data_IF_329303269036
#
_entry.id   IF_329303269036
#
_cell.length_a   1.000
_cell.length_b   1.000
_cell.length_c   1.000
_cell.angle_alpha   90.00
_cell.angle_beta   90.00
_cell.angle_gamma   90.00
#
_symmetry.space_group_name_H-M   'P 1'
#
loop_
_entity.id
_entity.type
_entity.pdbx_description
1 polymer ?
#
# COMPACT_ATOMS: atom_id res chain seq x y z
N UNK A 1 -13.65 -17.74 -6.76
CA UNK A 1 -14.37 -16.35 -7.07
C UNK A 1 -13.82 -14.80 -6.97
N UNK A 2 -13.22 -14.72 -5.57
CA UNK A 2 -12.24 -13.74 -4.80
C UNK A 2 -10.94 -14.09 -5.66
N UNK A 3 -10.39 -14.93 -5.83
CA UNK A 3 -9.28 -15.23 -6.62
C UNK A 3 -8.71 -14.36 -8.25
N UNK A 4 -10.42 -14.45 -9.17
CA UNK A 4 -10.37 -14.80 -10.44
C UNK A 4 -10.25 -12.96 -9.70
N UNK A 5 -11.00 -12.23 -9.15
CA UNK A 5 -11.40 -11.13 -9.09
C UNK A 5 -10.27 -10.15 -9.51
N UNK A 6 -9.32 -10.96 -7.83
CA UNK A 6 -7.71 -10.39 -7.78
C UNK A 6 -6.66 -10.17 -8.53
N UNK A 7 -7.36 -11.51 -9.76
CA UNK A 7 -6.33 -11.90 -10.77
C UNK A 7 -6.65 -10.53 -11.87
N UNK A 8 -7.78 -9.88 -12.21
CA UNK A 8 -8.62 -8.76 -12.93
C UNK A 8 -8.02 -7.45 -12.36
N UNK A 9 -7.99 -7.53 -10.93
CA UNK A 9 -7.25 -6.05 -10.49
C UNK A 9 -6.03 -5.69 -10.81
N UNK A 10 -5.21 -7.23 -10.47
CA UNK A 10 -3.71 -7.26 -10.87
C UNK A 10 -3.56 -6.75 -11.84
N UNK A 11 -4.29 -7.53 -13.11
CA UNK A 11 -3.50 -7.08 -14.61
C UNK A 11 -3.98 -5.99 -14.73
N UNK A 12 -5.27 -5.09 -14.54
CA UNK A 12 -5.66 -4.03 -14.95
C UNK A 12 -4.32 -3.30 -14.41
N UNK A 13 -4.29 -2.90 -12.83
CA UNK A 13 -3.02 -2.79 -12.22
C UNK A 13 -1.69 -2.50 -12.68
N UNK A 14 -0.97 -3.21 -13.39
CA UNK A 14 0.63 -3.84 -14.05
C UNK A 14 0.47 -2.44 -14.93
N UNK A 15 -0.26 -2.28 -15.88
CA UNK A 15 -0.06 -0.70 -16.70
C UNK A 15 -0.07 0.13 -16.23
N UNK A 16 -0.64 0.28 -14.76
CA UNK A 16 -1.15 2.09 -14.40
C UNK A 16 0.24 1.91 -13.18
N UNK A 17 0.70 1.11 -13.13
CA UNK A 17 1.74 0.57 -11.90
C UNK A 17 3.50 1.13 -13.16
N UNK A 18 3.47 0.72 -14.03
CA UNK A 18 4.59 0.41 -14.75
C UNK A 18 4.63 1.80 -15.58
N UNK A 19 3.17 2.48 -15.81
CA UNK A 19 3.15 3.57 -15.93
C UNK A 19 4.05 4.86 -15.58
N UNK A 20 3.30 4.77 -14.44
CA UNK A 20 3.38 5.71 -13.11
C UNK A 20 5.15 5.79 -12.38
N UNK A 21 5.51 4.71 -12.59
CA UNK A 21 7.09 4.26 -12.15
C UNK A 21 7.93 5.14 -13.53
N UNK A 22 7.87 4.65 -14.17
CA UNK A 22 8.03 4.77 -15.76
C UNK A 22 8.07 6.67 -15.72
N UNK A 23 7.01 7.41 -15.61
CA UNK A 23 7.10 8.20 -15.36
C UNK A 23 7.06 9.21 -14.54
N UNK A 24 7.15 8.67 -13.34
CA UNK A 24 8.18 9.50 -12.06
C UNK A 24 9.22 8.89 -11.77
N UNK A 25 9.71 8.53 -12.36
CA UNK A 25 10.83 7.73 -11.83
C UNK A 25 12.37 8.53 -12.08
N UNK A 26 12.81 10.29 -12.05
CA UNK A 26 13.13 11.27 -11.31
C UNK A 26 12.75 11.21 -10.17
N UNK A 27 11.67 11.65 -9.60
CA UNK A 27 11.03 12.22 -8.69
C UNK A 27 11.02 11.02 -7.72
N UNK A 28 11.33 9.99 -7.77
CA UNK A 28 10.74 8.65 -6.51
C UNK A 28 11.57 8.64 -5.94
N UNK A 29 12.24 9.59 -4.81
CA UNK A 29 13.34 9.61 -4.06
C UNK A 29 12.31 10.67 -2.96
N UNK A 30 11.56 11.68 -3.91
CA UNK A 30 10.21 12.23 -3.13
C UNK A 30 9.18 11.53 -3.08
N UNK A 31 8.46 10.82 -3.76
CA UNK A 31 7.65 9.93 -3.39
C UNK A 31 8.38 8.55 -2.02
N UNK A 32 9.12 8.54 -1.98
CA UNK A 32 9.78 7.53 -1.08
C UNK A 32 9.35 8.35 0.29
N UNK A 33 10.24 9.86 0.81
CA UNK A 33 9.86 10.80 1.43
C UNK A 33 8.83 10.92 2.06
N UNK A 34 7.86 11.12 1.45
CA UNK A 34 6.59 10.99 1.68
C UNK A 34 5.76 9.90 2.06
N UNK A 35 5.89 9.13 1.65
CA UNK A 35 5.51 7.48 2.01
C UNK A 35 6.17 7.14 3.27
N UNK A 36 7.26 7.32 3.49
CA UNK A 36 8.32 7.14 4.41
C UNK A 36 7.51 7.75 5.66
N UNK A 37 7.67 9.19 5.45
CA UNK A 37 6.61 10.46 6.47
C UNK A 37 5.30 10.25 7.05
N UNK A 38 4.69 9.43 6.02
CA UNK A 38 3.38 9.37 6.52
C UNK A 38 2.91 8.03 6.50
N UNK A 39 3.92 7.42 6.58
CA UNK A 39 3.54 5.53 7.64
C UNK A 39 3.02 5.61 8.97
N UNK A 40 1.84 4.85 8.80
CA UNK A 40 1.03 4.48 9.98
C UNK A 40 1.78 4.50 11.18
N UNK A 41 2.56 3.88 11.62
CA UNK A 41 3.44 4.12 12.49
C UNK A 41 3.59 5.14 13.33
N UNK A 42 4.10 6.06 12.33
CA UNK A 42 4.39 7.55 12.76
C UNK A 42 2.97 8.16 13.32
N UNK A 43 1.40 7.62 12.53
CA UNK A 43 0.22 8.26 12.68
C UNK A 43 0.08 7.96 13.98
N UNK A 44 0.21 6.73 14.38
CA UNK A 44 0.08 6.21 16.04
C UNK A 44 1.13 6.41 17.16
N UNK A 45 2.52 6.56 16.50
CA UNK A 45 3.11 7.25 18.04
C UNK A 45 3.45 8.53 17.37
N UNK A 46 3.62 9.46 17.00
CA UNK A 46 4.15 10.93 16.75
C UNK A 46 2.54 11.84 16.63
N UNK A 47 1.55 11.76 15.50
CA UNK A 47 0.68 12.04 15.36
C UNK A 47 -0.77 12.26 16.39
N UNK A 48 -0.93 11.39 16.87
CA UNK A 48 -1.74 11.16 17.76
C UNK A 48 -1.71 10.92 19.08
N UNK A 49 -0.15 11.61 19.75
CA UNK A 49 -0.07 11.75 20.96
C UNK A 49 -0.02 12.95 20.86
N UNK A 50 0.48 14.27 19.77
CA UNK A 50 0.78 15.27 19.44
C UNK A 50 -0.75 16.12 19.20
N UNK A 51 -1.35 15.78 18.37
CA UNK A 51 -3.03 16.32 18.70
C UNK A 51 -3.41 15.96 19.82
N UNK A 52 -3.33 14.96 20.53
CA UNK A 52 -4.48 14.85 21.56
C UNK A 52 -3.43 15.55 22.69
N UNK A 53 -2.38 16.03 22.79
CA UNK A 53 -1.87 17.23 23.87
C UNK A 53 -2.35 18.26 23.40
N UNK A 54 -2.43 18.72 21.99
CA UNK A 54 -3.12 19.59 21.64
C UNK A 54 -5.03 20.15 21.77
N UNK A 55 -5.03 19.09 21.57
CA UNK A 55 -6.85 19.07 21.22
C UNK A 55 -7.67 17.26 21.61
N UNK A 56 -7.45 17.08 23.30
CA UNK A 56 -8.54 15.61 23.53
C UNK A 56 -9.02 15.18 22.76
N UNK A 57 -10.68 16.28 22.61
CA UNK A 57 -11.23 15.52 21.68
C UNK A 57 -10.52 15.32 20.07
N UNK A 58 -10.02 15.79 19.61
CA UNK A 58 -9.42 15.41 18.20
C UNK A 58 -8.52 14.33 18.17
N UNK A 59 -7.88 14.27 19.38
CA UNK A 59 -6.46 13.33 19.24
C UNK A 59 -7.52 11.90 19.52
N UNK A 60 -8.68 11.93 20.31
CA UNK A 60 -9.36 10.85 20.59
C UNK A 60 -9.84 10.24 19.30
N UNK A 61 -10.31 11.28 18.60
CA UNK A 61 -11.07 10.80 17.27
C UNK A 61 -9.92 9.89 16.27
N UNK A 62 -8.64 11.05 16.31
CA UNK A 62 -7.48 10.42 15.51
C UNK A 62 -7.06 8.97 15.67
N UNK A 63 -6.88 8.98 16.99
CA UNK A 63 -6.60 7.08 17.74
C UNK A 63 -7.75 6.30 17.29
N UNK A 64 -9.03 6.96 17.43
CA UNK A 64 -10.25 5.75 17.62
C UNK A 64 -10.10 5.47 15.77
N UNK A 65 -10.43 6.42 14.60
CA UNK A 65 -9.83 6.61 12.74
C UNK A 65 -8.62 5.34 12.96
N UNK A 66 -7.52 5.46 13.72
CA UNK A 66 -6.11 5.54 13.13
C UNK A 66 -6.54 3.21 13.24
N UNK A 67 -6.75 3.13 14.50
CA UNK A 67 -7.13 2.17 15.27
C UNK A 67 -8.51 0.69 14.28
N UNK A 68 -9.01 1.74 14.11
CA UNK A 68 -10.22 1.30 13.21
C UNK A 68 -9.89 1.06 12.05
N UNK A 69 -8.92 2.15 11.04
CA UNK A 69 -8.60 1.72 9.85
C UNK A 69 -7.74 0.34 9.57
N UNK A 70 -6.45 0.26 10.92
CA UNK A 70 -5.74 -0.72 10.52
C UNK A 70 -6.45 -2.24 10.85
N UNK A 71 -7.27 -2.27 11.48
CA UNK A 71 -8.20 -3.15 12.01
C UNK A 71 -8.84 -4.01 10.69
N UNK A 72 -9.10 -2.60 10.61
CA UNK A 72 -10.17 -3.31 8.71
C UNK A 72 -9.00 -3.21 7.67
N UNK A 73 -8.22 -2.87 7.67
CA UNK A 73 -6.94 -3.02 6.65
C UNK A 73 -6.48 -4.50 6.66
N UNK A 74 -6.65 -5.10 8.10
CA UNK A 74 -5.87 -6.52 8.71
C UNK A 74 -6.72 -7.57 7.90
N UNK A 75 -7.84 -6.94 8.18
CA UNK A 75 -9.08 -8.36 8.28
C UNK A 75 -9.44 -8.38 6.94
N UNK A 76 -8.98 -7.09 5.96
CA UNK A 76 -9.37 -7.22 4.34
C UNK A 76 -8.28 -7.59 3.97
N UNK A 77 -7.21 -7.40 4.22
CA UNK A 77 -5.73 -8.28 3.54
C UNK A 77 -5.42 -10.15 3.90
N UNK A 78 -6.25 -9.99 5.03
CA UNK A 78 -6.44 -11.68 5.34
C UNK A 78 -7.74 -12.20 4.48
N UNK A 79 -8.53 -12.39 3.99
CA UNK A 79 -9.77 -11.77 3.50
C UNK A 79 -9.33 -12.17 1.81
N UNK A 80 -8.74 -10.94 1.64
CA UNK A 80 -8.10 -10.88 0.03
C UNK A 80 -6.74 -11.50 -0.38
N UNK A 81 -5.84 -11.97 0.31
CA UNK A 81 -4.34 -12.42 -0.48
C UNK A 81 -3.85 -11.76 -1.10
N UNK A 82 -4.06 -10.38 -1.30
CA UNK A 82 -3.92 -10.27 -2.57
C UNK A 82 -2.49 -10.05 -2.48
N UNK A 83 -1.39 -10.30 -3.39
CA UNK A 83 -0.21 -10.50 -4.11
C UNK A 83 0.58 -9.17 -4.08
N UNK A 84 1.70 -8.70 -3.87
CA UNK A 84 2.34 -7.45 -4.17
C UNK A 84 2.16 -7.92 -6.15
N UNK A 85 2.05 -6.79 -6.41
CA UNK A 85 2.67 -6.52 -7.42
C UNK A 85 3.34 -6.82 -8.42
N UNK A 86 4.60 -6.38 -8.14
CA UNK A 86 6.18 -7.29 -8.39
C UNK A 86 6.36 -8.60 -8.09
N UNK A 87 6.05 -8.91 -7.33
CA UNK A 87 6.07 -10.48 -7.19
C UNK A 87 5.05 -11.44 -8.26
N UNK A 88 3.17 -11.16 -7.98
CA UNK A 88 2.30 -11.60 -8.78
C UNK A 88 3.01 -11.84 -10.19
N UNK A 89 3.47 -10.14 -10.84
CA UNK A 89 3.73 -11.12 -12.30
C UNK A 89 4.84 -11.97 -13.02
N UNK A 90 5.73 -12.24 -11.66
CA UNK A 90 6.56 -13.29 -12.00
C UNK A 90 6.13 -15.07 -11.60
N UNK A 91 4.60 -14.66 -10.62
CA UNK A 91 4.19 -16.02 -10.38
C UNK A 91 3.03 -16.63 -11.27
N UNK A 92 2.34 -15.21 -11.78
CA UNK A 92 0.99 -15.57 -13.02
C UNK A 92 1.72 -15.97 -13.81
N UNK A 93 0.92 -17.05 -14.72
CA UNK A 93 0.90 -17.55 -15.63
C UNK A 93 0.24 -16.21 -17.29
N UNK A 94 -0.65 -15.84 -17.00
CA UNK A 94 -0.67 -14.58 -18.08
C UNK A 94 0.20 -14.12 -18.53
N UNK A 95 1.65 -13.97 -18.08
CA UNK A 95 2.68 -13.21 -18.68
C UNK A 95 3.79 -14.23 -18.88
N UNK A 96 3.87 -14.71 -20.29
CA UNK A 96 5.47 -15.31 -20.57
C UNK A 96 7.13 -14.65 -19.81
N UNK A 97 7.62 -15.52 -19.28
CA UNK A 97 8.86 -15.42 -18.60
C UNK A 97 9.44 -14.61 -19.45
N UNK A 98 9.76 -14.81 -20.49
CA UNK A 98 10.61 -14.00 -21.64
C UNK A 98 9.95 -12.20 -22.13
N UNK A 99 8.92 -12.36 -21.62
CA UNK A 99 8.19 -10.73 -21.75
C UNK A 99 7.61 -10.50 -20.71
N UNK A 100 8.11 -10.02 -19.78
CA UNK A 100 7.76 -9.79 -18.36
C UNK A 100 7.30 -7.62 -18.54
N UNK A 101 5.95 -7.40 -18.26
CA UNK A 101 5.94 -5.74 -17.60
C UNK A 101 7.21 -5.52 -16.89
N UNK A 102 7.62 -3.76 -17.26
CA UNK A 102 8.52 -3.41 -16.76
C UNK A 102 8.06 -2.86 -15.11
N UNK A 103 7.79 -3.62 -14.10
CA UNK A 103 7.62 -3.25 -13.16
C UNK A 103 8.94 -3.07 -12.00
N UNK A 104 9.13 -2.21 -11.09
CA UNK A 104 10.56 -2.33 -10.47
C UNK A 104 9.95 -2.53 -8.98
N UNK A 105 10.71 -3.36 -8.32
CA UNK A 105 10.48 -3.56 -6.45
C UNK A 105 11.56 -2.17 -6.30
N UNK A 106 11.36 -1.56 -4.72
CA UNK A 106 12.10 -0.35 -4.16
C UNK A 106 12.54 -0.94 -2.75
N UNK A 107 13.05 -0.45 -2.40
CA UNK A 107 13.35 -0.98 -0.58
C UNK A 107 12.08 -0.85 0.26
N UNK A 108 11.37 0.71 0.10
CA UNK A 108 10.34 0.89 0.87
C UNK A 108 9.02 -0.07 0.39
N UNK A 109 9.08 -0.64 -0.97
CA UNK A 109 7.74 -1.47 -1.27
C UNK A 109 8.44 -2.96 -1.28
N UNK A 110 8.96 -3.37 -0.58
CA UNK A 110 9.60 -4.65 -0.15
C UNK A 110 8.88 -4.66 0.79
N UNK A 111 7.59 -5.69 1.35
CA UNK A 111 6.82 -5.79 2.40
C UNK A 111 6.39 -7.18 2.42
N UNK A 112 6.43 -7.95 3.59
CA UNK A 112 6.40 -8.96 4.09
C UNK A 112 4.97 -9.74 3.64
N UNK A 113 3.75 -8.64 4.01
CA UNK A 113 2.50 -8.93 3.98
C UNK A 113 1.39 -8.61 2.85
N UNK A 114 0.35 -9.47 2.39
CA UNK A 114 -0.62 -9.22 1.32
C UNK A 114 -0.46 -7.42 1.01
N UNK A 115 -0.35 -7.45 -0.28
CA UNK A 115 -0.45 -5.89 -0.89
C UNK A 115 -2.24 -5.21 -0.77
N UNK A 116 -2.92 -5.92 -0.62
CA UNK A 116 -4.36 -5.36 -1.30
C UNK A 116 -4.83 -5.41 0.40
N UNK A 117 -5.47 -4.73 1.02
CA UNK A 117 -6.01 -3.21 0.26
C UNK A 117 -4.60 -2.36 1.05
N UNK A 118 -4.07 -1.38 0.75
CA UNK A 118 -2.94 -0.07 1.03
C UNK A 118 -3.04 0.12 2.07
N UNK A 119 -2.13 -0.28 3.19
CA UNK A 119 -2.84 0.50 4.68
C UNK A 119 -2.10 1.67 4.36
N UNK A 120 -1.07 2.07 3.80
CA UNK A 120 -0.45 3.10 3.93
C UNK A 120 -1.62 4.03 3.26
N UNK A 121 -2.06 4.14 2.32
CA UNK A 121 -2.80 4.86 1.85
C UNK A 121 -4.59 4.42 2.89
N UNK A 122 -4.64 3.79 3.30
CA UNK A 122 -5.86 3.53 4.07
C UNK A 122 -5.84 4.22 5.46
N UNK A 123 -4.55 4.26 5.97
CA UNK A 123 -4.36 5.59 7.03
C UNK A 123 -4.31 6.96 7.05
N UNK A 124 -4.35 7.24 5.36
CA UNK A 124 -3.89 8.39 4.88
C UNK A 124 -4.93 9.26 4.51
N UNK A 125 -6.13 8.60 4.09
CA UNK A 125 -7.32 9.12 3.22
C UNK A 125 -7.94 9.95 4.00
#
# INVERSE_FOLDING_TARGET
MLSNAMDMVHESSVSAIALLQNRFHQQRDFMFKISTLFDPRYAFLFFAPLVFSLDRYTGRKVMWAAVVAEWVNMLLKWMLHGERPYWWIHETHIYNKTQLPDVQQFFITCETGPGSPSGHAMATA
#
